data_IF_094636729620
#
_entry.id   IF_094636729620
#
_cell.length_a   1.000
_cell.length_b   1.000
_cell.length_c   1.000
_cell.angle_alpha   90.00
_cell.angle_beta   90.00
_cell.angle_gamma   90.00
#
_symmetry.space_group_name_H-M   'P 1'
#
loop_
_entity.id
_entity.type
_entity.pdbx_description
1 polymer ?
#
# COMPACT_ATOMS: atom_id res chain seq x y z
N UNK A 1 10.33 -20.30 -26.20
CA UNK A 1 9.79 -19.89 -25.73
C UNK A 1 9.74 -19.56 -25.31
N UNK A 2 9.43 -19.90 -24.92
CA UNK A 2 9.09 -19.22 -24.98
C UNK A 2 9.13 -18.46 -23.40
N UNK A 3 9.38 -18.88 -23.81
CA UNK A 3 9.84 -18.51 -22.69
C UNK A 3 8.35 -17.72 -21.56
N UNK A 4 8.77 -18.14 -21.32
CA UNK A 4 7.92 -17.47 -20.56
C UNK A 4 8.02 -16.44 -19.31
N UNK A 5 7.58 -15.29 -20.05
CA UNK A 5 8.07 -13.74 -19.29
C UNK A 5 6.76 -14.22 -17.97
N UNK A 6 7.07 -14.22 -16.58
CA UNK A 6 6.20 -13.74 -16.02
C UNK A 6 5.81 -12.35 -15.84
N UNK A 7 4.77 -11.94 -16.28
CA UNK A 7 4.56 -10.59 -16.28
C UNK A 7 4.51 -9.74 -14.87
N UNK A 8 5.43 -8.94 -15.09
CA UNK A 8 5.73 -7.79 -13.58
C UNK A 8 4.16 -7.28 -13.21
N UNK A 9 3.71 -7.22 -12.53
CA UNK A 9 2.57 -6.46 -11.89
C UNK A 9 3.19 -4.99 -11.60
N UNK A 10 2.62 -4.18 -11.83
CA UNK A 10 2.62 -2.77 -12.15
C UNK A 10 1.49 -1.91 -11.18
N UNK A 11 1.24 -3.03 -10.28
CA UNK A 11 -0.27 -2.17 -10.01
C UNK A 11 0.07 -2.12 -8.05
N UNK A 12 -0.88 -1.07 -7.94
CA UNK A 12 -0.22 -0.56 -6.25
C UNK A 12 -2.30 -0.67 -5.89
N UNK A 13 -2.80 -1.09 -4.75
CA UNK A 13 -3.70 -0.85 -4.28
C UNK A 13 -3.92 0.27 -3.57
N UNK A 14 -4.94 1.31 -3.69
CA UNK A 14 -4.83 2.45 -2.80
C UNK A 14 -6.61 2.51 -2.40
N UNK A 15 -6.56 2.22 -0.72
CA UNK A 15 -7.50 2.14 0.00
C UNK A 15 -7.64 3.50 0.19
N UNK A 16 -8.58 4.39 0.79
CA UNK A 16 -8.81 5.63 0.87
C UNK A 16 -10.08 6.06 1.32
N UNK A 17 -10.86 6.34 2.22
CA UNK A 17 -12.33 6.85 2.28
C UNK A 17 -12.62 8.19 1.81
N UNK A 18 -11.61 9.00 1.61
CA UNK A 18 -11.70 10.48 1.20
C UNK A 18 -11.33 10.22 -0.25
N UNK A 19 -12.26 10.87 -1.42
CA UNK A 19 -11.92 10.86 -2.65
C UNK A 19 -10.96 11.56 -3.08
N UNK A 20 -11.12 12.61 -2.51
CA UNK A 20 -10.12 14.07 -2.75
C UNK A 20 -8.36 13.13 -2.37
N UNK A 21 -8.62 12.51 -1.22
CA UNK A 21 -6.99 11.92 -1.23
C UNK A 21 -6.26 10.89 -1.91
N UNK A 22 -7.73 10.12 -2.45
CA UNK A 22 -7.75 8.87 -3.36
C UNK A 22 -7.12 9.31 -4.18
N UNK A 23 -7.74 10.33 -5.33
CA UNK A 23 -7.55 10.57 -6.44
C UNK A 23 -6.29 11.83 -6.01
N UNK A 24 -5.54 12.35 -4.94
CA UNK A 24 -4.35 12.74 -5.09
C UNK A 24 -2.63 11.70 -5.17
N UNK A 25 -3.07 10.80 -4.55
CA UNK A 25 -2.84 9.33 -4.44
C UNK A 25 -2.30 8.67 -5.78
N UNK A 26 -3.50 8.35 -6.46
CA UNK A 26 -3.75 7.68 -7.36
C UNK A 26 -2.76 8.48 -8.75
N UNK A 27 -2.80 9.43 -8.73
CA UNK A 27 -2.34 10.85 -9.36
C UNK A 27 -1.00 10.37 -9.47
N UNK A 28 -0.31 10.47 -8.29
CA UNK A 28 1.08 10.39 -7.85
C UNK A 28 1.81 8.65 -8.43
N UNK A 29 0.76 7.98 -8.45
CA UNK A 29 1.14 6.72 -8.66
C UNK A 29 1.48 6.51 -9.98
N UNK A 30 0.56 6.98 -10.57
CA UNK A 30 0.25 7.02 -12.06
C UNK A 30 1.45 7.76 -12.38
N UNK A 31 2.09 8.55 -12.31
CA UNK A 31 3.30 9.79 -12.74
C UNK A 31 4.27 8.98 -12.18
N UNK A 32 4.48 7.91 -11.10
CA UNK A 32 5.70 6.65 -10.97
C UNK A 32 5.49 6.20 -12.15
N UNK A 33 4.63 5.48 -12.98
CA UNK A 33 4.66 4.67 -13.85
C UNK A 33 3.73 3.40 -13.28
N UNK A 34 3.07 3.57 -11.87
CA UNK A 34 2.58 2.47 -12.01
C UNK A 34 0.82 2.23 -12.01
N UNK A 35 -0.18 1.42 -12.54
CA UNK A 35 -1.32 1.50 -12.39
C UNK A 35 -2.09 1.21 -10.67
N UNK A 36 -2.75 2.43 -10.29
CA UNK A 36 -3.73 2.45 -8.97
C UNK A 36 -5.14 1.78 -9.06
N UNK A 37 -5.47 0.78 -8.54
CA UNK A 37 -6.39 0.51 -7.87
C UNK A 37 -6.84 0.82 -7.19
N UNK A 38 -8.22 1.94 -7.22
CA UNK A 38 -8.10 2.54 -5.68
C UNK A 38 -9.96 1.90 -5.18
N UNK A 39 -9.96 1.62 -4.27
CA UNK A 39 -11.09 1.45 -3.62
C UNK A 39 -11.28 2.42 -2.11
N UNK A 40 -13.03 2.58 -1.81
CA UNK A 40 -13.21 3.28 -1.12
C UNK A 40 -13.03 2.81 0.44
N UNK A 41 -12.91 1.87 1.18
CA UNK A 41 -12.80 1.42 2.37
C UNK A 41 -12.39 -0.02 2.71
N UNK A 42 -12.31 -0.50 3.72
CA UNK A 42 -11.50 -1.46 4.22
C UNK A 42 -11.77 -2.63 3.84
N UNK A 43 -13.47 -2.81 3.67
CA UNK A 43 -14.21 -3.98 3.31
C UNK A 43 -14.06 -4.23 1.91
N UNK A 44 -14.43 -3.15 0.97
CA UNK A 44 -14.08 -3.60 -0.74
C UNK A 44 -13.12 -3.81 -0.81
N UNK A 45 -11.64 -3.47 0.21
CA UNK A 45 -9.86 -3.96 -0.60
C UNK A 45 -10.03 -5.57 0.00
N UNK A 46 -10.72 -5.28 1.12
CA UNK A 46 -10.49 -7.02 1.48
C UNK A 46 -11.56 -8.25 0.80
N UNK A 47 -12.23 -7.66 0.31
CA UNK A 47 -13.28 -7.98 -0.89
C UNK A 47 -12.59 -8.25 -2.22
N UNK A 48 -11.88 -7.52 -2.34
CA UNK A 48 -10.59 -7.62 -3.83
C UNK A 48 -9.65 -8.29 -3.54
N UNK A 49 -9.10 -8.29 -2.22
CA UNK A 49 -7.88 -9.07 -2.33
C UNK A 49 -8.29 -10.43 -2.17
N UNK A 50 -9.20 -11.29 -1.92
CA UNK A 50 -9.85 -12.44 -1.85
C UNK A 50 -9.67 -12.66 -3.07
N UNK A 51 -9.73 -12.17 -4.34
CA UNK A 51 -9.98 -12.70 -5.68
C UNK A 51 -9.04 -11.97 -6.17
N UNK A 52 -7.69 -11.07 -6.05
CA UNK A 52 -6.53 -10.60 -6.64
C UNK A 52 -5.61 -10.15 -5.37
N UNK A 53 -4.68 -10.76 -5.88
CA UNK A 53 -3.21 -10.71 -5.03
C UNK A 53 -2.36 -10.22 -5.84
N UNK A 54 -2.52 -9.45 -7.04
CA UNK A 54 -1.47 -8.94 -8.03
C UNK A 54 -1.65 -7.32 -8.05
N UNK A 55 -0.57 -7.13 -6.87
CA UNK A 55 -0.20 -5.51 -6.23
C UNK A 55 1.33 -5.75 -6.45
N UNK A 56 1.71 -4.58 -6.49
CA UNK A 56 3.32 -4.64 -6.12
C UNK A 56 3.48 -3.65 -4.30
N UNK A 57 2.39 -2.88 -4.55
CA UNK A 57 2.38 -2.41 -3.26
C UNK A 57 1.20 -2.12 -3.04
N UNK A 58 0.70 -1.77 -1.41
CA UNK A 58 -0.71 -1.10 -1.07
C UNK A 58 -0.19 0.13 -0.01
N UNK A 59 -1.31 1.37 -0.54
CA UNK A 59 -1.18 2.17 0.53
C UNK A 59 -2.62 2.02 1.07
N UNK A 60 -2.67 2.21 1.89
CA UNK A 60 -3.47 2.38 3.18
C UNK A 60 -3.93 3.08 4.03
N UNK A 61 -5.24 3.30 4.04
CA UNK A 61 -5.65 4.97 5.09
C UNK A 61 -5.83 4.32 6.40
N UNK A 62 -5.23 4.67 7.74
CA UNK A 62 -5.18 3.61 8.84
C UNK A 62 -6.86 3.80 9.75
N UNK A 63 -7.21 5.13 8.73
CA UNK A 63 -9.07 5.12 9.58
C UNK A 63 -9.88 4.86 8.21
N UNK A 64 -10.69 3.80 8.19
CA UNK A 64 -11.33 3.73 7.31
C UNK A 64 -12.93 3.17 7.51
N UNK A 65 -14.03 3.42 7.25
CA UNK A 65 -15.50 2.64 7.62
C UNK A 65 -14.74 1.07 7.66
N UNK A 66 -15.78 0.30 8.44
CA UNK A 66 -15.91 -0.89 8.61
C UNK A 66 -14.58 -1.91 8.97
N UNK A 67 -14.09 -1.58 8.07
CA UNK A 67 -12.23 -2.30 8.58
C UNK A 67 -11.11 -1.25 8.74
N UNK A 68 -10.31 -0.96 9.81
CA UNK A 68 -9.27 -0.24 9.64
C UNK A 68 -8.13 -0.60 9.19
N UNK A 69 -7.12 0.22 8.77
CA UNK A 69 -6.13 -0.56 8.19
C UNK A 69 -5.26 -1.44 8.67
N UNK A 70 -5.30 -1.03 9.99
CA UNK A 70 -4.26 -2.11 10.65
C UNK A 70 -4.90 -3.56 10.97
N UNK A 71 -6.42 -3.46 10.92
CA UNK A 71 -6.75 -4.59 10.57
C UNK A 71 -6.87 -5.60 9.06
N UNK A 72 -6.32 -4.90 8.13
CA UNK A 72 -6.21 -5.03 6.68
C UNK A 72 -4.96 -5.56 6.59
N UNK A 73 -4.04 -5.03 7.62
CA UNK A 73 -3.06 -5.28 7.20
C UNK A 73 -2.43 -6.57 7.89
N UNK A 74 -3.38 -6.73 9.31
CA UNK A 74 -3.09 -8.36 9.84
C UNK A 74 -3.97 -9.34 8.82
N UNK A 75 -4.88 -9.14 8.03
CA UNK A 75 -5.45 -9.75 7.40
C UNK A 75 -4.75 -10.22 5.71
N UNK A 76 -3.76 -9.17 5.37
CA UNK A 76 -2.95 -9.35 4.57
C UNK A 76 -1.79 -10.17 5.08
N UNK A 77 -1.49 -10.22 6.07
CA UNK A 77 0.07 -10.59 6.61
C UNK A 77 0.01 -12.22 6.84
N UNK A 78 -1.59 -13.02 7.20
CA UNK A 78 -2.17 -14.07 7.25
C UNK A 78 -2.39 -15.29 6.06
N UNK A 79 -2.51 -14.59 4.59
CA UNK A 79 -2.14 -14.98 3.55
C UNK A 79 -1.29 -15.12 2.87
N UNK A 80 -1.26 -16.23 2.35
CA UNK A 80 0.30 -16.13 1.96
C UNK A 80 0.28 -15.45 0.53
N UNK A 81 -0.56 -14.88 -0.01
CA UNK A 81 -1.04 -14.52 -1.53
C UNK A 81 -0.23 -13.04 -1.50
N UNK A 82 -0.63 -12.78 -0.15
CA UNK A 82 -0.79 -11.12 0.20
C UNK A 82 0.53 -10.85 0.98
N UNK A 83 0.91 -11.93 1.85
CA UNK A 83 1.85 -11.52 3.05
C UNK A 83 3.54 -10.80 2.79
N UNK A 84 3.54 -10.53 1.56
CA UNK A 84 4.94 -10.30 1.29
C UNK A 84 4.54 -8.57 0.76
N UNK A 85 3.32 -8.22 0.04
CA UNK A 85 3.18 -6.82 -0.17
C UNK A 85 3.50 -5.89 0.36
N UNK A 86 4.46 -5.02 -0.04
CA UNK A 86 4.87 -4.14 0.75
C UNK A 86 3.57 -3.18 1.42
N UNK A 87 3.66 -2.48 2.54
CA UNK A 87 2.45 -1.43 2.66
C UNK A 87 3.06 -0.41 3.16
N UNK A 88 2.12 0.47 2.99
CA UNK A 88 2.13 1.95 3.50
C UNK A 88 1.25 2.51 3.93
N UNK A 89 1.05 2.73 5.20
CA UNK A 89 -0.08 3.46 5.98
C UNK A 89 0.03 4.58 5.85
N UNK A 90 -1.17 5.37 5.48
CA UNK A 90 -1.57 6.81 5.73
C UNK A 90 -2.19 7.00 7.05
N UNK A 91 -1.88 8.09 7.79
CA UNK A 91 -2.78 8.56 9.09
C UNK A 91 -2.38 9.97 9.18
N UNK A 92 -3.76 10.61 10.04
CA UNK A 92 -3.39 11.78 10.36
C UNK A 92 -3.40 11.74 12.28
N UNK A 93 -3.25 10.83 12.24
CA UNK A 93 -3.34 10.77 13.82
C UNK A 93 -1.79 10.53 14.29
N UNK A 94 -1.50 11.46 15.49
CA UNK A 94 -0.04 11.02 15.66
C UNK A 94 0.25 9.91 17.06
N UNK A 95 -0.29 9.24 17.00
CA UNK A 95 -0.48 8.15 17.96
C UNK A 95 0.63 7.08 17.92
N UNK A 96 1.90 7.21 18.76
CA UNK A 96 2.69 6.63 18.80
C UNK A 96 2.02 5.27 19.05
N UNK A 97 1.58 4.74 20.01
CA UNK A 97 1.55 3.26 20.36
C UNK A 97 0.60 2.64 18.76
N UNK A 98 -0.76 3.76 17.94
CA UNK A 98 -0.50 2.47 16.74
C UNK A 98 0.03 2.46 15.83
N UNK A 99 1.18 3.28 15.96
CA UNK A 99 2.42 3.24 14.50
C UNK A 99 2.82 2.08 15.35
N UNK A 100 3.25 1.71 15.94
CA UNK A 100 4.01 0.88 16.59
C UNK A 100 3.43 -0.41 16.45
N UNK A 101 2.18 -0.61 16.69
CA UNK A 101 0.90 -1.69 16.39
C UNK A 101 1.23 -1.77 15.15
N UNK A 102 1.04 -1.04 13.99
CA UNK A 102 1.24 -0.95 12.99
C UNK A 102 2.17 -1.35 12.31
N UNK A 103 3.63 -1.10 12.83
CA UNK A 103 4.46 -1.75 12.07
C UNK A 103 4.83 -3.36 12.71
N UNK A 104 4.51 -3.51 13.81
CA UNK A 104 4.17 -4.71 14.19
C UNK A 104 3.33 -5.78 13.73
N UNK A 105 2.26 -5.67 13.39
CA UNK A 105 1.13 -5.82 12.43
C UNK A 105 1.85 -6.36 11.37
N UNK A 106 3.11 -5.64 10.30
CA UNK A 106 3.18 -5.76 9.11
C UNK A 106 3.23 -4.47 8.29
N UNK A 107 3.27 -3.70 8.66
CA UNK A 107 3.33 -2.25 7.65
C UNK A 107 4.73 -1.59 7.55
N UNK A 108 5.19 -1.26 6.71
CA UNK A 108 6.57 -1.09 6.15
C UNK A 108 7.00 0.21 6.45
N UNK A 109 5.71 1.44 5.82
CA UNK A 109 5.93 2.58 5.87
C UNK A 109 4.78 3.47 6.47
N UNK A 110 5.14 4.80 7.01
CA UNK A 110 3.83 5.75 7.76
C UNK A 110 4.66 6.93 6.37
N UNK A 111 2.94 7.24 5.89
CA UNK A 111 3.08 9.03 5.76
C UNK A 111 1.51 9.76 6.40
N UNK A 112 2.18 10.71 6.92
CA UNK A 112 1.46 11.90 7.96
C UNK A 112 0.10 12.34 6.95
N UNK A 113 -0.99 12.55 6.79
CA UNK A 113 -1.59 13.64 6.61
C UNK A 113 -1.22 14.88 7.59
N UNK A 114 -1.51 16.21 7.03
CA UNK A 114 -1.22 16.42 5.17
C UNK A 114 0.09 15.96 4.65
N UNK A 115 0.03 15.70 3.52
CA UNK A 115 1.69 14.64 2.93
C UNK A 115 1.34 16.08 1.46
N UNK A 116 2.74 16.21 1.04
CA UNK A 116 2.85 16.77 -0.55
C UNK A 116 2.87 15.76 -1.28
N UNK A 117 2.83 16.16 -2.64
CA UNK A 117 3.07 14.79 -3.50
C UNK A 117 4.34 14.68 -3.97
N UNK A 118 5.47 15.05 -3.29
CA UNK A 118 6.73 15.20 -3.09
C UNK A 118 6.99 13.93 -2.13
N UNK A 119 7.07 14.84 -0.73
CA UNK A 119 6.61 13.69 0.38
C UNK A 119 6.22 11.93 0.09
N UNK A 120 5.15 12.09 -0.51
CA UNK A 120 4.27 10.93 -1.39
C UNK A 120 5.21 9.99 -2.29
N UNK A 121 5.77 10.96 -3.49
CA UNK A 121 6.66 10.32 -4.13
C UNK A 121 7.72 9.83 -3.79
N UNK A 122 8.76 10.64 -2.66
CA UNK A 122 9.65 10.09 -2.07
C UNK A 122 9.14 8.58 -1.11
N UNK A 123 7.98 8.48 -0.40
CA UNK A 123 7.92 7.65 0.43
C UNK A 123 7.80 6.35 -0.48
N UNK A 124 6.80 6.65 -1.76
CA UNK A 124 6.57 5.35 -2.85
C UNK A 124 8.32 4.89 -2.90
N UNK A 125 8.76 5.83 -3.58
CA UNK A 125 10.38 5.26 -3.87
C UNK A 125 10.80 4.56 -3.05
N UNK A 126 11.23 4.30 -1.63
CA UNK A 126 11.63 3.94 -0.82
C UNK A 126 11.01 2.50 -0.42
N UNK A 127 9.32 2.82 -0.44
CA UNK A 127 8.88 1.48 -0.10
C UNK A 127 9.17 0.38 -1.30
N UNK A 128 9.06 1.42 -2.43
CA UNK A 128 8.69 -0.05 -3.65
C UNK A 128 10.65 -0.11 -3.71
N UNK A 129 11.52 0.58 -3.85
CA UNK A 129 12.99 0.24 -3.57
C UNK A 129 13.56 -0.26 -2.87
N UNK A 130 13.04 -0.76 -1.89
CA UNK A 130 13.55 -1.54 -0.73
C UNK A 130 13.53 -3.18 -1.33
N UNK A 131 13.01 -3.39 -2.07
CA UNK A 131 13.23 -4.81 -3.00
C UNK A 131 14.84 -4.66 -3.90
N UNK A 132 14.68 -3.83 -4.80
CA UNK A 132 15.23 -3.25 -5.10
C UNK A 132 16.53 -2.87 -5.18
N UNK A 133 17.03 -2.44 -3.60
CA UNK A 133 18.19 -2.08 -3.17
C UNK A 133 18.91 -3.38 -2.39
N UNK A 134 17.87 -4.54 -2.43
CA UNK A 134 18.56 -6.05 -1.87
C UNK A 134 18.97 -6.30 -2.72
N UNK A 135 18.90 -6.29 -4.40
CA UNK A 135 19.41 -6.89 -5.41
C UNK A 135 20.42 -6.21 -5.75
N UNK A 136 20.69 -4.68 -5.37
CA UNK A 136 21.53 -4.22 -6.07
C UNK A 136 22.77 -4.11 -5.41
N UNK A 137 22.93 -4.39 -4.04
CA UNK A 137 23.72 -4.83 -2.62
C UNK A 137 24.75 -5.96 -3.15
N UNK A 138 24.30 -6.57 -4.51
CA UNK A 138 25.59 -7.84 -4.68
C UNK A 138 26.20 -7.17 -5.39
#
# INVERSE_FOLDING_TARGET
MLMTITPQTNRILIADDDPIIRHLVATVVKQLGYIPVTVGDGREACRLMKVDADFKAAILDMSMPYLEGIELIRYMRTEKRLMRIPIMLITAEPDIRLLSDSFSAGATAFLHKPFTPEQLQTALRMLLGTSSSTRRAA
#
